data_IF_935952991616
#
_entry.id   IF_935952991616
#
_cell.length_a   1.000
_cell.length_b   1.000
_cell.length_c   1.000
_cell.angle_alpha   90.00
_cell.angle_beta   90.00
_cell.angle_gamma   90.00
#
_symmetry.space_group_name_H-M   'P 1'
#
loop_
_entity.id
_entity.type
_entity.pdbx_description
1 polymer ?
#
# COMPACT_ATOMS: atom_id res chain seq x y z
N UNK A 1 -17.31 17.44 -4.55
CA UNK A 1 -17.24 16.23 -5.00
C UNK A 1 -18.58 15.55 -5.94
N UNK A 2 -19.51 15.68 -5.88
CA UNK A 2 -20.77 15.41 -7.07
C UNK A 2 -20.89 15.88 -8.34
N UNK A 3 -20.30 17.29 -8.42
CA UNK A 3 -20.21 18.10 -9.57
C UNK A 3 -19.34 18.16 -10.28
N UNK A 4 -18.52 17.45 -9.92
CA UNK A 4 -17.02 17.48 -10.30
C UNK A 4 -17.00 16.12 -11.04
N UNK A 5 -17.59 15.49 -10.94
CA UNK A 5 -17.24 13.64 -11.12
C UNK A 5 -18.10 13.27 -12.57
N UNK A 6 -17.11 12.90 -13.46
CA UNK A 6 -17.57 12.73 -15.04
C UNK A 6 -18.12 11.58 -15.08
N UNK A 7 -18.70 11.33 -15.78
CA UNK A 7 -19.23 9.61 -16.40
C UNK A 7 -18.75 9.59 -17.83
N UNK A 8 -17.50 8.68 -17.63
CA UNK A 8 -16.96 8.94 -19.74
C UNK A 8 -17.03 7.78 -20.31
N UNK A 9 -17.89 6.51 -19.69
CA UNK A 9 -18.47 5.73 -20.55
C UNK A 9 -19.71 4.81 -19.66
N UNK A 10 -20.97 4.70 -20.38
CA UNK A 10 -21.81 3.86 -19.56
C UNK A 10 -22.68 2.52 -20.64
N UNK A 11 -22.23 1.26 -20.76
CA UNK A 11 -22.63 0.62 -21.65
C UNK A 11 -23.80 -0.41 -20.95
N UNK A 12 -24.95 -0.75 -22.07
CA UNK A 12 -25.87 -1.51 -21.54
C UNK A 12 -26.62 -0.97 -20.31
N UNK A 13 -26.78 0.58 -19.78
CA UNK A 13 -26.94 1.12 -18.70
C UNK A 13 -26.70 -0.08 -17.42
N UNK A 14 -25.55 0.16 -17.64
CA UNK A 14 -25.06 -0.85 -16.26
C UNK A 14 -24.70 0.18 -15.19
N UNK A 15 -25.13 1.77 -15.44
CA UNK A 15 -25.07 2.92 -14.08
C UNK A 15 -26.64 3.32 -14.75
N UNK A 16 -26.88 4.06 -13.44
CA UNK A 16 -26.94 3.48 -12.16
C UNK A 16 -27.07 1.86 -11.67
N UNK A 17 -26.46 1.19 -10.77
CA UNK A 17 -26.89 0.28 -10.44
C UNK A 17 -27.85 -0.12 -9.94
N UNK A 18 -28.42 -1.50 -9.66
CA UNK A 18 -30.55 -1.57 -9.61
C UNK A 18 -30.24 -1.05 -7.93
N UNK A 19 -31.34 -0.58 -7.75
CA UNK A 19 -31.81 -0.44 -5.94
C UNK A 19 -31.58 -1.95 -5.71
N UNK A 20 -32.10 -3.01 -6.20
CA UNK A 20 -32.53 -4.37 -5.96
C UNK A 20 -31.20 -4.86 -6.08
N UNK A 21 -30.00 -5.06 -6.28
CA UNK A 21 -29.27 -5.49 -6.29
C UNK A 21 -28.41 -6.26 -5.17
N UNK A 22 -28.23 -7.14 -4.72
CA UNK A 22 -28.34 -7.95 -3.93
C UNK A 22 -26.50 -8.16 -3.01
N UNK A 23 -25.44 -8.28 -3.65
CA UNK A 23 -24.26 -8.43 -3.82
C UNK A 23 -23.42 -7.46 -4.62
N UNK A 24 -22.30 -6.76 -4.21
CA UNK A 24 -21.56 -5.69 -4.71
C UNK A 24 -20.52 -6.16 -4.54
N UNK A 25 -19.47 -6.32 -5.37
CA UNK A 25 -17.84 -6.81 -4.99
C UNK A 25 -17.31 -4.87 -4.99
N UNK A 26 -16.27 -4.64 -4.05
CA UNK A 26 -15.62 -3.24 -4.49
C UNK A 26 -14.21 -4.08 -4.14
N UNK A 27 -13.47 -3.42 -5.15
CA UNK A 27 -11.90 -3.74 -4.97
C UNK A 27 -11.50 -2.80 -5.60
N UNK A 28 -9.62 -2.90 -5.71
CA UNK A 28 -8.94 -2.00 -6.07
C UNK A 28 -8.32 -1.14 -5.34
N UNK A 29 -7.23 -0.36 -5.23
CA UNK A 29 -6.48 0.13 -4.03
C UNK A 29 -7.06 1.39 -3.89
N UNK A 30 -7.87 1.81 -4.39
CA UNK A 30 -8.51 3.64 -3.77
C UNK A 30 -10.20 3.13 -3.52
N UNK A 31 -10.19 1.67 -3.09
CA UNK A 31 -11.76 1.43 -2.51
C UNK A 31 -11.47 1.81 -1.41
N UNK A 32 -10.91 1.92 0.06
CA UNK A 32 -10.39 1.87 0.95
C UNK A 32 -9.35 3.05 1.59
N UNK A 33 -8.81 4.04 0.39
CA UNK A 33 -8.05 5.08 0.47
C UNK A 33 -8.74 6.11 1.06
N UNK A 34 -8.32 6.81 2.43
CA UNK A 34 -8.80 8.44 2.69
C UNK A 34 -7.75 9.20 2.11
N UNK A 35 -6.34 8.89 2.41
CA UNK A 35 -5.31 9.74 1.55
C UNK A 35 -5.61 10.01 0.47
N UNK A 36 -5.65 9.27 -0.41
CA UNK A 36 -5.96 9.51 -1.84
C UNK A 36 -7.21 10.56 -2.30
N UNK A 37 -8.63 10.59 -1.10
CA UNK A 37 -9.49 11.26 -1.67
C UNK A 37 -9.04 12.93 -1.22
N UNK A 38 -7.86 13.10 -0.60
CA UNK A 38 -7.68 14.29 -0.27
C UNK A 38 -6.36 15.17 -1.32
N UNK A 39 -5.43 14.07 -2.15
CA UNK A 39 -4.77 14.71 -3.10
C UNK A 39 -3.70 15.05 -2.73
N UNK A 40 -2.57 15.96 -3.32
CA UNK A 40 -1.20 16.29 -2.81
C UNK A 40 -1.05 17.50 -2.34
N UNK A 41 -1.93 18.81 -2.20
CA UNK A 41 -2.47 20.05 -1.93
C UNK A 41 -4.07 19.89 -0.90
N UNK A 42 -3.29 19.31 -0.12
CA UNK A 42 -4.50 19.29 1.53
C UNK A 42 -4.42 20.00 2.65
N UNK A 43 -5.53 20.30 3.42
CA UNK A 43 -5.21 20.31 4.78
C UNK A 43 -6.05 19.00 5.55
N UNK A 44 -5.61 19.23 6.68
CA UNK A 44 -5.99 17.96 7.45
C UNK A 44 -7.78 18.03 7.59
N UNK A 45 -8.66 16.98 7.33
CA UNK A 45 -10.10 17.17 7.02
C UNK A 45 -10.49 16.61 8.69
N UNK A 46 -11.47 16.93 9.30
CA UNK A 46 -12.46 16.47 10.86
C UNK A 46 -12.50 15.49 10.30
N UNK A 47 -13.07 14.66 9.17
CA UNK A 47 -13.92 13.16 8.84
C UNK A 47 -13.13 12.92 7.06
N UNK A 48 -13.30 11.28 7.45
CA UNK A 48 -13.07 11.40 5.85
C UNK A 48 -13.72 10.24 5.29
N UNK A 49 -14.96 9.76 4.54
CA UNK A 49 -15.41 9.08 4.08
C UNK A 49 -15.12 8.34 2.65
N UNK A 50 -14.47 7.05 2.82
CA UNK A 50 -14.03 6.24 1.83
C UNK A 50 -15.13 6.21 1.12
N UNK A 51 -14.55 5.11 -0.98
CA UNK A 51 -15.41 5.32 -1.59
C UNK A 51 -15.77 3.69 -1.18
N UNK A 52 -15.32 2.78 -0.30
CA UNK A 52 -15.77 1.72 0.50
C UNK A 52 -16.94 2.06 1.01
N UNK A 53 -16.84 3.01 2.03
CA UNK A 53 -17.78 3.46 2.99
C UNK A 53 -18.85 3.79 2.53
N UNK A 54 -18.72 4.45 1.54
CA UNK A 54 -20.28 5.29 0.68
C UNK A 54 -20.92 4.06 0.27
N UNK A 55 -20.25 3.09 -0.42
CA UNK A 55 -20.90 2.18 -1.20
C UNK A 55 -21.90 0.89 -0.24
N UNK A 56 -21.11 0.77 0.61
CA UNK A 56 -21.57 0.53 2.39
C UNK A 56 -22.80 0.55 3.01
N UNK A 57 -22.55 2.26 2.70
CA UNK A 57 -23.67 2.97 3.68
C UNK A 57 -25.06 3.35 2.30
N UNK A 58 -24.76 2.53 1.02
CA UNK A 58 -25.54 2.44 0.56
C UNK A 58 -26.56 0.83 0.57
N UNK A 59 -25.88 0.31 0.90
CA UNK A 59 -26.47 -1.31 0.47
C UNK A 59 -26.65 -1.97 2.04
N UNK A 60 -27.75 -3.06 2.60
CA UNK A 60 -27.67 -3.80 3.68
C UNK A 60 -26.14 -4.28 3.77
N UNK A 61 -26.40 -4.53 5.29
CA UNK A 61 -24.95 -4.80 6.26
C UNK A 61 -25.03 -6.75 5.39
N UNK A 62 -23.68 -6.85 5.17
CA UNK A 62 -23.10 -8.22 4.62
C UNK A 62 -23.26 -8.23 3.07
N UNK A 63 -23.83 -7.16 1.92
CA UNK A 63 -24.17 -7.30 1.04
C UNK A 63 -22.39 -6.69 0.35
N UNK A 64 -21.93 -6.19 0.81
CA UNK A 64 -20.06 -6.39 0.44
C UNK A 64 -19.02 -6.87 0.25
N UNK A 65 -18.75 -7.28 -0.68
CA UNK A 65 -17.49 -7.95 -0.62
C UNK A 65 -16.68 -6.44 -0.92
N UNK A 66 -15.01 -7.02 0.59
CA UNK A 66 -14.15 -5.65 0.00
C UNK A 66 -12.84 -7.09 -0.37
N UNK A 67 -12.01 -6.68 -1.58
CA UNK A 67 -11.06 -7.22 -1.56
C UNK A 67 -10.01 -6.32 -2.35
N UNK A 68 -9.02 -5.86 -1.63
CA UNK A 68 -8.03 -4.65 -2.45
C UNK A 68 -7.67 -5.39 -4.06
N UNK A 69 -7.09 -6.72 -3.92
CA UNK A 69 -7.04 -7.21 -5.56
C UNK A 69 -5.61 -6.51 -5.17
N UNK A 70 -5.20 -5.73 -6.04
CA UNK A 70 -3.62 -4.91 -6.15
C UNK A 70 -3.34 -3.91 -5.89
N UNK A 71 -2.26 -3.57 -5.74
CA UNK A 71 -1.78 -1.94 -5.40
C UNK A 71 -1.68 -1.56 -6.91
N UNK A 72 -1.19 0.01 -6.75
CA UNK A 72 -1.17 0.95 -7.40
C UNK A 72 -0.43 0.18 -8.89
N UNK A 73 0.99 0.17 -8.33
CA UNK A 73 2.28 -0.23 -9.34
C UNK A 73 2.75 -1.59 -8.89
N UNK A 74 2.47 -2.09 -8.25
CA UNK A 74 3.48 -3.21 -7.51
C UNK A 74 2.25 -5.03 -7.99
N UNK A 75 3.23 -5.64 -8.76
CA UNK A 75 2.89 -6.61 -9.17
C UNK A 75 2.49 -8.04 -8.08
N UNK A 76 3.62 -7.64 -7.05
CA UNK A 76 3.30 -8.30 -6.07
C UNK A 76 2.83 -8.35 -4.91
N UNK A 77 2.24 -9.15 -3.94
CA UNK A 77 1.58 -9.07 -2.69
C UNK A 77 2.44 -9.52 -1.79
N UNK A 78 3.44 -8.97 -0.41
CA UNK A 78 3.57 -9.26 0.39
C UNK A 78 2.75 -9.56 1.78
N UNK A 79 3.23 -10.79 1.99
CA UNK A 79 2.60 -11.51 3.21
C UNK A 79 3.39 -11.62 4.31
N UNK A 80 3.56 -10.34 5.22
CA UNK A 80 4.35 -10.20 6.24
C UNK A 80 4.56 -11.98 7.04
N UNK A 81 5.56 -12.17 7.42
CA UNK A 81 6.18 -13.19 8.21
C UNK A 81 6.81 -12.88 9.71
N UNK A 82 6.82 -11.23 10.15
CA UNK A 82 7.41 -11.13 10.98
C UNK A 82 6.84 -11.68 12.46
N UNK A 83 5.26 -11.96 12.55
CA UNK A 83 5.04 -12.78 13.59
C UNK A 83 5.91 -14.14 14.01
N UNK A 84 6.34 -14.80 12.88
CA UNK A 84 7.41 -15.36 13.17
C UNK A 84 8.91 -15.24 13.72
N UNK A 85 9.49 -14.13 14.13
CA UNK A 85 10.39 -13.45 14.32
C UNK A 85 10.39 -13.25 16.14
N UNK A 86 11.25 -13.86 16.66
CA UNK A 86 12.19 -13.70 18.07
C UNK A 86 12.59 -13.80 19.02
N UNK A 87 12.66 -12.70 19.95
CA UNK A 87 13.96 -12.45 21.04
C UNK A 87 13.91 -12.95 22.26
N UNK A 88 14.61 -13.71 23.00
CA UNK A 88 14.16 -14.15 24.30
C UNK A 88 13.17 -15.16 24.68
N UNK A 89 12.23 -15.27 23.31
CA UNK A 89 11.08 -15.96 23.48
C UNK A 89 9.76 -14.70 23.79
N UNK A 90 10.04 -13.62 23.20
CA UNK A 90 9.35 -12.96 22.87
C UNK A 90 8.80 -12.31 21.67
N UNK A 91 7.93 -12.12 20.71
CA UNK A 91 7.37 -11.67 19.71
C UNK A 91 8.77 -10.78 19.04
N UNK A 92 8.96 -10.27 17.93
CA UNK A 92 9.80 -9.65 16.86
C UNK A 92 11.25 -8.92 17.72
N UNK A 93 11.37 -8.10 17.83
CA UNK A 93 12.76 -7.71 17.76
C UNK A 93 13.13 -7.08 19.28
N UNK A 94 14.19 -7.18 19.57
CA UNK A 94 15.11 -6.32 20.34
C UNK A 94 15.50 -5.33 19.79
N UNK A 95 15.68 -4.13 20.21
CA UNK A 95 16.42 -2.88 20.07
C UNK A 95 16.99 -2.41 21.04
N UNK A 96 17.76 -2.08 20.60
CA UNK A 96 19.31 -0.91 21.37
C UNK A 96 19.29 0.11 20.61
N UNK A 97 19.43 1.11 21.11
CA UNK A 97 19.87 2.59 21.02
C UNK A 97 21.23 3.26 21.26
N UNK A 98 21.63 4.21 20.34
CA UNK A 98 22.79 5.08 20.80
C UNK A 98 22.52 6.52 19.97
N UNK A 99 22.69 7.40 21.09
CA UNK A 99 23.06 8.88 20.92
C UNK A 99 24.36 9.26 20.01
N UNK A 100 24.27 8.10 18.90
CA UNK A 100 25.70 8.54 18.26
C UNK A 100 25.47 7.65 17.24
N UNK A 101 26.33 7.93 15.75
CA UNK A 101 26.11 6.69 14.58
C UNK A 101 27.03 5.36 14.71
N UNK A 102 28.08 5.65 15.59
CA UNK A 102 28.87 4.24 15.99
C UNK A 102 28.50 3.51 16.30
N UNK A 103 27.15 3.27 16.82
CA UNK A 103 26.76 1.91 17.35
C UNK A 103 27.60 1.39 18.86
N UNK A 104 28.29 2.28 19.31
CA UNK A 104 28.75 2.58 20.42
C UNK A 104 28.91 3.55 21.70
N UNK A 105 29.21 3.14 22.90
CA UNK A 105 29.03 4.00 24.01
C UNK A 105 28.27 3.38 25.01
N UNK A 106 27.12 4.47 25.79
CA UNK A 106 26.07 4.16 26.68
C UNK A 106 25.30 4.13 26.07
N UNK A 107 24.41 3.28 25.92
CA UNK A 107 22.96 2.97 25.59
C UNK A 107 22.71 4.02 25.78
N UNK A 108 21.15 4.23 24.64
CA UNK A 108 20.58 5.10 25.25
C UNK A 108 19.15 5.03 25.50
N UNK A 109 18.82 3.97 24.80
CA UNK A 109 17.68 2.90 25.16
C UNK A 109 17.82 1.79 24.84
N UNK A 110 16.54 0.83 25.28
CA UNK A 110 16.61 -0.31 24.87
C UNK A 110 14.85 -0.44 24.90
N UNK A 111 14.87 -1.52 24.00
CA UNK A 111 13.35 -1.90 23.89
C UNK A 111 13.18 -2.95 23.26
N UNK A 112 11.49 -3.37 22.56
CA UNK A 112 10.96 -4.35 22.29
C UNK A 112 10.22 -3.83 21.06
N UNK A 113 10.33 -4.35 19.93
CA UNK A 113 9.58 -4.06 18.39
C UNK A 113 8.58 -5.21 18.08
N UNK A 114 7.40 -4.93 18.42
CA UNK A 114 6.86 -6.61 18.12
C UNK A 114 5.67 -6.43 16.47
N UNK A 115 5.63 -5.47 16.10
CA UNK A 115 5.12 -5.32 14.20
C UNK A 115 5.99 -4.81 13.36
N UNK A 116 6.43 -5.18 12.35
CA UNK A 116 7.04 -4.75 11.13
C UNK A 116 7.18 -3.58 11.51
N UNK A 117 8.62 -3.18 11.14
CA UNK A 117 9.97 -1.76 11.59
C UNK A 117 8.42 -0.98 10.45
N UNK A 118 7.73 0.31 10.73
CA UNK A 118 7.52 1.54 10.57
C UNK A 118 7.75 2.82 10.97
N UNK A 119 9.29 2.87 10.98
CA UNK A 119 9.78 3.89 11.94
C UNK A 119 9.92 5.82 11.51
N UNK A 120 9.47 6.59 11.28
CA UNK A 120 9.37 8.26 10.44
C UNK A 120 10.04 8.89 12.10
N UNK A 121 10.37 10.38 12.03
CA UNK A 121 10.55 11.20 12.50
C UNK A 121 9.88 11.91 12.33
N UNK A 122 9.15 12.35 11.33
CA UNK A 122 8.05 12.94 11.30
C UNK A 122 6.96 13.33 12.28
N UNK A 123 7.12 14.92 12.59
CA UNK A 123 5.98 15.50 13.45
C UNK A 123 6.56 15.25 14.81
N UNK A 124 8.24 15.32 14.83
CA UNK A 124 9.28 15.22 15.95
C UNK A 124 9.00 13.88 16.79
N UNK A 125 8.31 12.77 16.67
CA UNK A 125 8.40 11.29 16.68
C UNK A 125 9.79 10.95 16.78
N UNK A 126 10.48 10.60 18.05
CA UNK A 126 11.17 9.40 18.24
C UNK A 126 10.84 7.82 18.30
N UNK A 127 12.08 7.47 17.32
CA UNK A 127 11.95 5.96 17.60
C UNK A 127 11.67 4.97 19.04
N UNK A 128 12.21 5.72 19.67
CA UNK A 128 11.96 4.89 21.39
C UNK A 128 12.18 6.59 22.01
N UNK A 129 11.40 6.29 23.49
CA UNK A 129 12.07 7.55 24.43
C UNK A 129 13.36 7.14 24.88
N UNK A 130 13.80 8.43 24.92
CA UNK A 130 15.42 8.62 24.79
C UNK A 130 16.26 8.79 23.85
N UNK A 131 15.66 8.22 22.98
CA UNK A 131 16.58 8.29 21.41
C UNK A 131 16.45 9.93 20.70
N UNK A 132 17.67 10.72 20.12
CA UNK A 132 17.93 11.67 19.31
C UNK A 132 16.99 11.55 18.19
N UNK A 133 16.12 12.85 17.82
CA UNK A 133 15.88 12.87 16.34
C UNK A 133 16.32 12.72 15.07
N UNK A 134 17.84 13.25 15.56
CA UNK A 134 19.15 12.98 14.67
C UNK A 134 20.35 12.32 15.00
N UNK A 135 21.54 12.14 14.14
CA UNK A 135 22.86 11.55 14.82
C UNK A 135 22.49 10.22 15.69
N UNK A 136 21.54 9.08 15.70
CA UNK A 136 21.49 8.25 16.72
C UNK A 136 21.78 6.98 15.40
N UNK A 137 21.97 5.64 16.58
CA UNK A 137 22.28 4.53 15.65
C UNK A 137 21.35 3.51 16.56
N UNK A 138 20.92 2.58 15.72
CA UNK A 138 20.43 1.35 16.00
C UNK A 138 20.44 0.23 15.61
N UNK A 139 20.34 -1.12 16.68
CA UNK A 139 21.01 -2.82 16.52
C UNK A 139 19.30 -3.07 16.77
N UNK A 140 18.65 -4.17 16.25
CA UNK A 140 18.11 -5.03 16.11
C UNK A 140 18.15 -6.37 16.06
N UNK A 141 17.85 -7.20 16.75
CA UNK A 141 18.25 -8.62 16.74
C UNK A 141 16.96 -9.42 17.07
N UNK A 142 16.91 -10.35 16.38
CA UNK A 142 15.66 -11.20 16.19
C UNK A 142 16.01 -12.62 15.94
N UNK A 143 15.88 -13.77 16.33
CA UNK A 143 15.43 -15.16 15.58
C UNK A 143 14.10 -15.07 14.62
N UNK A 144 14.79 -15.37 13.37
CA UNK A 144 13.37 -16.28 12.25
C UNK A 144 13.36 -17.84 12.43
N UNK A 145 11.71 -17.73 12.57
CA UNK A 145 11.37 -19.19 12.53
C UNK A 145 10.70 -19.56 11.52
N UNK A 146 11.10 -19.93 10.10
CA UNK A 146 10.16 -19.76 9.44
C UNK A 146 8.68 -21.69 9.64
N UNK A 147 7.53 -21.15 9.46
CA UNK A 147 6.74 -22.38 9.45
C UNK A 147 6.48 -23.31 8.18
N UNK A 148 7.33 -22.82 7.22
CA UNK A 148 6.99 -23.47 5.80
C UNK A 148 9.02 -22.97 5.49
N UNK A 149 8.88 -24.22 4.43
CA UNK A 149 10.09 -24.39 3.50
C UNK A 149 9.77 -23.11 2.33
N UNK A 150 10.25 -22.57 2.04
CA UNK A 150 10.21 -21.76 0.88
C UNK A 150 10.88 -20.36 0.47
N UNK A 151 11.22 -19.61 -0.56
CA UNK A 151 12.07 -18.46 -0.48
C UNK A 151 10.28 -17.45 0.08
N UNK A 152 11.96 -16.62 0.85
CA UNK A 152 11.43 -15.72 1.92
C UNK A 152 12.13 -14.13 1.15
N UNK A 153 11.82 -13.23 1.59
CA UNK A 153 12.34 -11.44 1.18
C UNK A 153 12.16 -10.94 2.41
N UNK A 154 13.03 -10.17 2.87
CA UNK A 154 13.58 -9.44 3.72
C UNK A 154 13.84 -7.98 2.37
N UNK A 155 13.25 -6.86 3.41
CA UNK A 155 12.33 -5.51 2.67
C UNK A 155 13.06 -4.78 3.73
N UNK A 156 13.89 -3.87 3.28
CA UNK A 156 13.95 -2.54 4.39
C UNK A 156 14.28 -1.48 3.48
N UNK A 157 13.78 -0.34 4.20
CA UNK A 157 14.21 0.70 3.78
C UNK A 157 14.17 1.71 4.62
N UNK A 158 15.75 2.54 4.28
CA UNK A 158 16.15 2.96 5.39
C UNK A 158 16.53 4.67 4.79
N UNK A 159 16.58 5.47 5.22
CA UNK A 159 17.10 6.48 5.28
C UNK A 159 18.67 6.71 5.87
N UNK A 160 19.74 7.57 5.52
CA UNK A 160 21.15 7.06 5.50
C UNK A 160 21.13 6.10 5.59
N UNK A 161 21.51 5.11 6.64
CA UNK A 161 22.39 3.68 6.64
C UNK A 161 21.89 2.47 7.29
N UNK A 162 21.59 1.48 6.26
CA UNK A 162 21.18 0.13 7.27
C UNK A 162 22.33 -1.25 6.66
N UNK A 163 22.66 -1.60 7.35
CA UNK A 163 23.35 -3.67 7.62
C UNK A 163 21.94 -4.20 7.86
N UNK A 164 21.69 -5.63 7.21
CA UNK A 164 21.15 -6.48 7.66
C UNK A 164 21.56 -7.65 7.69
N UNK A 165 21.81 -8.68 8.47
CA UNK A 165 23.07 -9.84 8.96
C UNK A 165 22.01 -10.89 9.01
N UNK A 166 22.11 -11.99 8.29
CA UNK A 166 21.11 -13.31 8.64
C UNK A 166 22.60 -14.61 8.84
N UNK A 167 22.63 -15.40 10.07
CA UNK A 167 23.36 -16.39 10.74
C UNK A 167 25.23 -15.06 10.78
N UNK A 168 24.86 -13.93 11.49
CA UNK A 168 26.43 -13.05 10.82
C UNK A 168 27.14 -12.83 9.64
N UNK A 169 26.10 -13.39 8.31
CA UNK A 169 26.65 -13.02 6.99
C UNK A 169 25.99 -11.63 6.67
N UNK A 170 26.49 -10.47 6.18
CA UNK A 170 26.21 -9.47 5.54
C UNK A 170 25.42 -9.90 4.09
N UNK A 171 23.83 -9.50 4.64
CA UNK A 171 22.90 -9.63 3.05
C UNK A 171 22.52 -8.07 2.61
N UNK A 172 22.70 -7.35 2.69
CA UNK A 172 22.22 -6.00 2.87
C UNK A 172 22.77 -5.31 3.40
N UNK A 173 23.80 -3.89 2.55
CA UNK A 173 24.55 -3.20 2.66
C UNK A 173 24.76 -1.82 2.29
N UNK A 174 23.74 -1.05 3.10
CA UNK A 174 24.81 0.87 2.37
C UNK A 174 24.38 1.45 3.92
N UNK A 175 25.79 2.07 3.70
CA UNK A 175 26.32 2.03 5.16
C UNK A 175 27.08 4.21 4.75
N UNK A 176 25.99 4.73 4.34
CA UNK A 176 26.32 6.21 3.39
C UNK A 176 25.30 6.91 3.90
N UNK A 177 25.03 8.24 3.95
CA UNK A 177 24.42 9.68 3.67
C UNK A 177 23.71 9.35 2.89
N UNK A 178 21.89 9.50 2.76
CA UNK A 178 21.29 9.18 1.74
C UNK A 178 19.69 9.45 1.55
N UNK A 179 19.05 9.96 1.21
CA UNK A 179 17.58 9.60 1.06
C UNK A 179 17.14 7.94 1.49
N UNK A 180 15.92 7.89 2.26
CA UNK A 180 15.22 6.74 1.88
C UNK A 180 15.42 5.89 1.08
N UNK A 181 15.96 4.88 0.94
CA UNK A 181 16.03 3.52 0.13
C UNK A 181 15.55 2.12 0.35
N UNK A 182 14.83 2.16 -0.67
CA UNK A 182 14.43 0.54 -0.46
C UNK A 182 15.26 -1.11 -1.11
N UNK A 183 15.43 -1.65 -0.31
CA UNK A 183 16.39 -3.06 -0.58
C UNK A 183 15.81 -4.30 -0.51
N UNK A 184 15.57 -4.97 -1.44
CA UNK A 184 14.79 -6.44 -1.24
C UNK A 184 16.15 -7.17 -1.05
N UNK A 185 16.02 -8.14 -0.12
CA UNK A 185 16.87 -9.97 -0.36
C UNK A 185 16.38 -11.35 -0.19
N UNK A 186 16.49 -11.71 -1.45
CA UNK A 186 15.75 -13.00 -1.52
C UNK A 186 16.61 -14.25 -1.18
N UNK A 187 16.07 -15.10 -0.14
CA UNK A 187 16.76 -16.07 0.54
C UNK A 187 15.95 -17.70 0.57
N UNK A 188 16.02 -18.85 0.27
CA UNK A 188 15.78 -20.30 0.53
C UNK A 188 15.47 -20.32 2.51
N UNK A 189 14.47 -20.76 3.00
CA UNK A 189 14.28 -21.06 4.23
C UNK A 189 13.59 -22.40 4.28
N UNK A 190 14.18 -23.01 5.40
CA UNK A 190 13.69 -24.53 6.00
C UNK A 190 12.65 -24.42 7.30
N UNK A 191 11.35 -24.86 7.41
CA UNK A 191 10.48 -24.91 8.25
C UNK A 191 11.21 -25.29 9.52
N UNK A 192 11.28 -24.57 10.60
CA UNK A 192 11.57 -24.71 12.07
C UNK A 192 12.77 -24.69 12.72
N UNK A 193 14.06 -24.06 11.13
CA UNK A 193 15.43 -23.73 11.43
C UNK A 193 15.53 -22.17 11.96
N UNK A 194 16.21 -21.92 12.47
CA UNK A 194 16.45 -20.88 13.45
C UNK A 194 17.53 -20.36 12.42
N UNK A 195 17.48 -18.97 11.96
CA UNK A 195 17.97 -18.18 11.59
C UNK A 195 18.37 -16.79 12.40
N UNK A 196 19.15 -16.24 12.84
CA UNK A 196 19.82 -15.55 13.82
C UNK A 196 19.50 -14.16 12.43
N UNK A 197 19.13 -13.01 13.28
CA UNK A 197 18.70 -11.80 12.06
C UNK A 197 19.56 -10.61 13.07
N UNK A 198 20.08 -9.98 12.53
CA UNK A 198 20.87 -8.46 13.37
C UNK A 198 20.68 -7.64 12.02
N UNK A 199 19.70 -6.42 12.05
CA UNK A 199 20.00 -5.31 11.39
C UNK A 199 20.69 -4.03 12.19
N UNK A 200 21.40 -3.00 11.19
CA UNK A 200 22.19 -2.15 12.35
C UNK A 200 21.30 -0.64 11.34
N UNK A 201 21.34 0.10 11.82
CA UNK A 201 20.78 1.24 11.59
C UNK A 201 21.28 2.53 11.90
N UNK A 202 21.96 3.77 11.09
CA UNK A 202 22.04 4.75 11.22
C UNK A 202 21.18 6.18 10.91
N UNK A 203 21.12 7.37 11.75
CA UNK A 203 20.39 8.53 10.71
C UNK A 203 21.40 9.43 11.21
N UNK A 204 21.40 10.53 9.75
CA UNK A 204 23.20 11.30 10.14
C UNK A 204 22.16 12.46 9.71
N UNK A 205 20.96 12.66 9.86
CA UNK A 205 20.60 14.29 9.83
C UNK A 205 19.25 14.50 8.95
N UNK A 206 18.75 14.98 8.96
CA UNK A 206 16.90 15.51 8.74
C UNK A 206 15.78 14.82 9.04
N UNK A 207 15.19 14.23 8.61
CA UNK A 207 14.05 13.57 8.94
C UNK A 207 14.86 11.80 8.89
N UNK A 208 14.76 11.17 9.73
CA UNK A 208 15.02 9.65 10.19
C UNK A 208 13.75 8.89 9.42
N UNK A 209 14.06 7.69 8.77
CA UNK A 209 12.78 6.22 8.24
C UNK A 209 13.71 5.39 8.14
N UNK A 210 12.65 4.06 8.88
CA UNK A 210 13.38 3.08 8.72
C UNK A 210 12.17 1.94 8.61
N UNK A 211 12.05 1.37 7.77
CA UNK A 211 10.85 0.22 7.74
C UNK A 211 11.94 -0.80 7.20
N UNK A 212 11.23 -1.83 8.03
CA UNK A 212 11.81 -3.37 7.35
C UNK A 212 10.45 -4.59 7.91
N UNK A 213 10.59 -5.76 7.06
CA UNK A 213 9.80 -6.62 7.22
C UNK A 213 10.59 -8.01 6.55
N UNK A 214 10.36 -9.12 7.33
CA UNK A 214 10.78 -10.46 6.44
C UNK A 214 9.01 -11.13 6.21
N UNK A 215 8.91 -11.80 5.09
CA UNK A 215 7.57 -12.20 4.36
C UNK A 215 7.86 -13.06 3.11
N UNK A 216 6.67 -13.04 2.60
CA UNK A 216 6.71 -13.53 1.40
C UNK A 216 6.67 -12.82 0.16
N UNK A 217 6.92 -12.63 -0.71
CA UNK A 217 6.45 -11.66 -1.92
C UNK A 217 6.34 -12.74 -2.93
N UNK A 218 4.79 -12.77 -3.76
CA UNK A 218 4.34 -13.68 -4.47
C UNK A 218 3.97 -12.83 -5.42
N UNK A 219 4.06 -12.96 -6.79
CA UNK A 219 2.81 -12.19 -7.89
C UNK A 219 1.68 -12.28 -7.79
N UNK A 220 0.73 -11.54 -7.80
CA UNK A 220 -0.28 -11.32 -7.92
C UNK A 220 -0.95 -12.15 -9.18
N UNK A 221 -1.66 -13.42 -8.32
CA UNK A 221 -2.77 -14.95 -8.99
C UNK A 221 -3.92 -13.61 -9.59
N UNK A 222 -3.89 -12.80 -10.40
CA UNK A 222 -5.42 -12.38 -10.42
C UNK A 222 -6.46 -12.99 -11.01
N UNK A 223 -6.20 -14.76 -11.85
CA UNK A 223 -7.62 -15.32 -11.58
C UNK A 223 -7.85 -16.06 -10.25
N UNK A 224 -7.17 -15.89 -9.35
CA UNK A 224 -7.65 -16.73 -8.07
C UNK A 224 -8.09 -15.58 -7.40
N UNK A 225 -7.45 -14.02 -7.32
CA UNK A 225 -8.77 -12.73 -6.65
C UNK A 225 -9.72 -12.37 -7.00
N UNK A 226 -10.01 -12.78 -8.81
CA UNK A 226 -10.94 -13.12 -9.23
C UNK A 226 -12.15 -13.44 -9.23
N UNK A 227 -11.87 -14.79 -8.51
CA UNK A 227 -12.57 -16.10 -8.06
C UNK A 227 -12.91 -15.70 -7.07
N UNK A 228 -12.35 -15.09 -6.26
CA UNK A 228 -13.14 -14.14 -4.70
C UNK A 228 -14.53 -13.85 -4.96
N UNK A 229 -14.21 -13.24 -5.85
CA UNK A 229 -15.68 -12.18 -5.74
C UNK A 229 -16.48 -12.20 -7.36
N UNK A 230 -16.66 -13.82 -7.78
CA UNK A 230 -17.44 -14.24 -8.47
C UNK A 230 -18.74 -14.16 -8.53
N UNK A 231 -19.06 -14.20 -7.64
CA UNK A 231 -20.44 -14.60 -7.16
C UNK A 231 -21.21 -13.07 -6.73
N UNK A 232 -20.58 -11.62 -7.15
CA UNK A 232 -21.29 -10.69 -7.34
C UNK A 232 -22.17 -10.65 -8.25
N UNK A 233 -22.79 -9.87 -7.72
CA UNK A 233 -24.23 -9.13 -9.23
C UNK A 233 -23.60 -7.85 -10.39
N UNK A 234 -22.04 -7.07 -9.67
CA UNK A 234 -21.54 -6.53 -10.17
C UNK A 234 -19.96 -6.21 -9.42
N UNK A 235 -19.02 -5.60 -9.90
CA UNK A 235 -17.91 -5.71 -9.24
C UNK A 235 -17.75 -4.07 -9.68
N UNK A 236 -17.44 -3.33 -8.71
CA UNK A 236 -16.78 -1.93 -8.67
C UNK A 236 -15.28 -1.55 -8.63
N UNK A 237 -14.84 -1.69 -9.27
CA UNK A 237 -13.13 -1.24 -9.57
C UNK A 237 -12.71 0.03 -9.26
N UNK A 238 -12.22 0.67 -8.08
CA UNK A 238 -11.97 1.59 -7.54
C UNK A 238 -10.25 1.57 -7.54
N UNK A 239 -10.24 2.19 -8.68
CA UNK A 239 -8.78 2.54 -9.47
C UNK A 239 -8.17 3.87 -9.48
N UNK A 240 -6.68 3.96 -10.36
CA UNK A 240 -6.09 5.24 -11.27
C UNK A 240 -4.86 5.05 -10.16
N UNK A 241 -4.58 6.50 -9.52
CA UNK A 241 -3.32 6.63 -9.13
C UNK A 241 -3.34 7.73 -7.61
N UNK A 242 -2.35 7.71 -6.77
CA UNK A 242 -2.88 8.91 -5.69
C UNK A 242 -1.83 9.75 -5.77
N UNK A 243 -1.51 11.01 -4.73
CA UNK A 243 -0.65 11.49 -4.14
C UNK A 243 0.73 10.53 -3.67
N UNK A 244 0.76 9.20 -3.74
CA UNK A 244 1.95 9.06 -3.18
C UNK A 244 2.31 8.32 -4.45
N UNK A 245 1.78 8.57 -5.85
CA UNK A 245 2.51 8.49 -7.23
C UNK A 245 2.79 9.33 -7.98
N UNK A 246 2.19 10.51 -8.11
CA UNK A 246 2.28 11.85 -8.64
C UNK A 246 2.07 13.21 -7.11
N UNK A 247 3.27 14.07 -7.44
CA UNK A 247 3.23 14.98 -6.85
C UNK A 247 4.49 16.04 -6.67
N UNK A 248 4.80 16.91 -6.17
CA UNK A 248 6.09 17.89 -6.42
C UNK A 248 6.94 17.23 -5.45
N UNK A 249 8.86 17.19 -6.40
CA UNK A 249 9.97 16.56 -5.98
C UNK A 249 10.07 15.28 -4.84
N UNK A 250 9.44 14.44 -5.38
CA UNK A 250 9.04 12.97 -4.65
C UNK A 250 10.39 12.11 -4.81
N UNK A 251 10.34 11.30 -4.07
CA UNK A 251 11.21 10.28 -4.32
C UNK A 251 10.96 8.76 -5.19
N UNK A 252 9.51 8.85 -6.00
CA UNK A 252 8.74 7.97 -6.49
C UNK A 252 9.79 7.94 -7.96
N UNK A 253 9.70 6.13 -7.52
CA UNK A 253 10.62 5.86 -8.77
C UNK A 253 10.16 4.24 -9.12
N UNK A 254 9.32 4.29 -9.89
CA UNK A 254 8.23 2.91 -10.75
C UNK A 254 8.23 3.37 -12.18
N UNK A 255 7.35 2.20 -12.64
CA UNK A 255 7.52 2.20 -14.06
C UNK A 255 5.88 3.57 -14.25
N UNK A 256 6.55 3.95 -15.35
CA UNK A 256 5.73 5.24 -15.78
C UNK A 256 5.53 6.65 -14.82
N UNK A 257 6.85 6.37 -13.33
CA UNK A 257 6.74 7.78 -12.38
C UNK A 257 7.87 8.04 -12.50
N UNK A 258 8.48 9.53 -11.95
CA UNK A 258 10.02 9.45 -12.04
C UNK A 258 9.67 11.20 -10.89
N UNK A 259 10.04 11.00 -9.79
CA UNK A 259 10.47 11.85 -9.01
C UNK A 259 8.89 12.55 -8.69
N UNK A 260 7.83 11.89 -8.72
CA UNK A 260 6.40 12.44 -8.83
C UNK A 260 6.03 13.20 -10.56
N UNK A 261 6.73 12.99 -11.36
CA UNK A 261 6.02 13.22 -12.51
C UNK A 261 5.71 11.82 -12.73
N UNK A 262 4.77 12.33 -14.23
CA UNK A 262 4.27 10.59 -15.00
C UNK A 262 5.20 10.96 -16.09
N UNK A 263 6.11 9.37 -16.45
CA UNK A 263 6.62 9.24 -17.81
C UNK A 263 5.81 8.53 -18.90
N UNK A 264 4.31 8.78 -18.46
CA UNK A 264 3.30 8.10 -18.93
C UNK A 264 1.90 8.11 -18.81
N UNK A 265 1.41 8.04 -19.58
CA UNK A 265 -0.16 8.71 -19.27
C UNK A 265 -1.15 7.15 -19.37
N UNK A 266 -0.36 5.98 -19.51
CA UNK A 266 -1.27 4.77 -19.04
C UNK A 266 -1.60 4.47 -17.42
N UNK A 267 -2.51 3.73 -17.34
CA UNK A 267 -3.06 3.33 -16.08
C UNK A 267 -1.94 2.13 -15.96
N UNK A 268 -1.79 2.15 -14.99
CA UNK A 268 -0.20 1.06 -14.26
C UNK A 268 -0.93 -0.54 -14.57
N UNK A 269 -0.08 -1.17 -15.33
CA UNK A 269 -0.03 -2.68 -16.00
C UNK A 269 -0.97 -3.48 -15.17
N UNK A 270 -0.37 -3.58 -13.69
CA UNK A 270 -0.89 -4.28 -12.29
C UNK A 270 -2.67 -4.21 -12.64
N UNK A 271 -3.03 -3.33 -11.95
CA UNK A 271 -4.47 -2.22 -12.42
C UNK A 271 -5.15 -3.24 -13.73
N UNK A 272 -4.47 -2.72 -14.72
CA UNK A 272 -5.34 -3.38 -15.90
C UNK A 272 -5.16 -4.73 -15.90
N UNK A 273 -4.07 -5.80 -15.33
CA UNK A 273 -3.94 -7.15 -15.50
C UNK A 273 -5.22 -7.50 -14.88
N UNK A 274 -5.50 -6.60 -13.37
CA UNK A 274 -6.77 -7.25 -12.24
C UNK A 274 -7.95 -7.11 -12.82
N UNK A 275 -7.97 -5.81 -13.89
CA UNK A 275 -9.27 -5.41 -14.43
C UNK A 275 -9.54 -6.73 -15.28
N UNK A 276 -8.84 -7.12 -16.58
CA UNK A 276 -8.60 -7.94 -17.03
C UNK A 276 -9.42 -9.64 -16.71
N UNK A 277 -8.56 -9.76 -15.56
CA UNK A 277 -8.94 -10.71 -14.77
C UNK A 277 -10.44 -10.97 -13.99
N UNK A 278 -10.93 -9.74 -13.71
CA UNK A 278 -12.46 -9.59 -13.35
C UNK A 278 -13.38 -9.45 -14.74
N UNK A 279 -13.01 -9.10 -15.85
CA UNK A 279 -14.13 -9.26 -17.03
C UNK A 279 -14.22 -10.71 -17.30
N UNK A 280 -13.38 -11.64 -17.32
CA UNK A 280 -13.37 -13.35 -17.11
C UNK A 280 -14.67 -13.73 -16.40
N UNK A 281 -14.57 -12.90 -15.19
CA UNK A 281 -15.76 -13.25 -14.47
C UNK A 281 -17.66 -13.44 -15.21
N UNK A 282 -17.31 -12.72 -15.94
CA UNK A 282 -18.44 -12.05 -16.53
C UNK A 282 -19.44 -11.43 -15.88
N UNK A 283 -19.15 -10.99 -14.95
CA UNK A 283 -19.76 -9.74 -14.00
C UNK A 283 -20.01 -8.56 -15.14
N UNK A 284 -20.56 -7.60 -14.71
CA UNK A 284 -20.46 -5.92 -15.31
C UNK A 284 -19.10 -5.88 -14.24
N UNK A 285 -18.22 -5.35 -14.84
CA UNK A 285 -17.22 -4.75 -13.89
C UNK A 285 -17.17 -2.99 -14.58
N UNK A 286 -17.48 -2.27 -13.42
CA UNK A 286 -17.39 -0.40 -13.16
C UNK A 286 -16.64 -0.07 -12.79
N UNK A 287 -15.71 0.80 -13.48
CA UNK A 287 -13.99 1.27 -13.39
C UNK A 287 -14.47 2.56 -12.71
N UNK A 288 -14.18 3.44 -11.38
CA UNK A 288 -14.29 4.16 -10.86
C UNK A 288 -12.60 4.80 -10.45
N UNK A 289 -12.39 5.26 -11.43
CA UNK A 289 -11.29 6.21 -11.61
C UNK A 289 -10.92 7.29 -10.55
N UNK A 290 -9.71 7.41 -10.11
CA UNK A 290 -9.56 7.92 -9.07
C UNK A 290 -7.84 8.55 -9.89
N UNK A 291 -8.05 10.15 -10.28
CA UNK A 291 -6.72 10.60 -11.15
C UNK A 291 -6.54 12.24 -10.67
N UNK A 292 -5.26 12.59 -10.27
CA UNK A 292 -5.36 14.22 -10.52
C UNK A 292 -5.56 14.78 -12.04
N UNK A 293 -5.03 14.14 -12.83
CA UNK A 293 -4.68 14.36 -13.82
C UNK A 293 -4.86 13.15 -15.30
N UNK A 294 -5.02 13.71 -16.87
CA UNK A 294 -5.60 12.92 -17.83
C UNK A 294 -4.61 11.37 -17.62
N UNK A 295 -5.63 10.35 -17.60
CA UNK A 295 -5.04 8.97 -18.06
C UNK A 295 -5.81 8.44 -19.46
N UNK A 296 -4.83 7.34 -19.82
CA UNK A 296 -5.02 7.17 -21.34
C UNK A 296 -5.82 5.65 -21.09
N UNK A 297 -7.13 5.95 -21.03
CA UNK A 297 -7.64 4.57 -20.94
C UNK A 297 -8.34 3.63 -22.20
N UNK A 298 -7.27 3.58 -22.94
CA UNK A 298 -7.69 2.72 -24.68
C UNK A 298 -8.12 1.30 -24.32
N UNK A 299 -7.96 0.71 -23.24
CA UNK A 299 -8.47 -0.80 -23.35
C UNK A 299 -9.65 -0.61 -22.31
N UNK A 300 -9.53 -0.23 -21.22
CA UNK A 300 -10.48 0.43 -20.39
C UNK A 300 -12.21 0.65 -21.02
N UNK A 301 -11.82 1.40 -21.50
CA UNK A 301 -13.26 2.21 -22.48
C UNK A 301 -13.69 1.04 -23.47
N UNK A 302 -12.77 0.54 -24.01
CA UNK A 302 -13.73 -0.88 -25.03
C UNK A 302 -13.98 -2.11 -23.96
N UNK A 303 -13.49 -2.27 -22.87
CA UNK A 303 -13.77 -3.63 -21.64
C UNK A 303 -14.28 -3.79 -20.69
N UNK A 304 -14.70 -2.02 -19.61
CA UNK A 304 -15.33 -1.88 -19.24
C UNK A 304 -17.10 -1.46 -19.06
N UNK A 305 -18.13 -2.50 -18.91
CA UNK A 305 -19.02 -1.69 -18.59
C UNK A 305 -19.64 -0.54 -18.21
N UNK A 306 -18.97 0.24 -17.58
CA UNK A 306 -19.22 1.57 -17.07
C UNK A 306 -17.82 2.21 -16.46
N UNK A 307 -17.49 3.58 -17.19
CA UNK A 307 -16.25 4.16 -16.17
C UNK A 307 -16.91 5.97 -15.65
N UNK A 308 -16.43 5.69 -14.64
CA UNK A 308 -16.91 6.92 -13.93
C UNK A 308 -15.25 7.61 -13.29
N UNK A 309 -14.81 9.02 -13.80
CA UNK A 309 -13.73 10.16 -13.32
C UNK A 309 -14.20 10.26 -12.25
N UNK A 310 -13.53 10.22 -10.76
CA UNK A 310 -14.09 10.46 -9.47
C UNK A 310 -13.14 11.82 -9.03
N UNK A 311 -11.59 11.78 -9.95
CA UNK A 311 -10.97 12.74 -9.32
C UNK A 311 -9.91 12.34 -8.58
N UNK A 312 -9.54 13.07 -7.52
CA UNK A 312 -9.35 13.17 -5.81
C UNK A 312 -10.64 14.06 -4.88
N UNK A 313 -11.58 13.26 -4.73
CA UNK A 313 -13.48 14.16 -4.84
C UNK A 313 -13.63 14.53 -3.04
N UNK A 314 -12.26 14.46 -2.10
CA UNK A 314 -11.87 15.20 -0.25
C UNK A 314 -12.83 14.37 0.38
N UNK A 315 -13.00 14.97 1.46
CA UNK A 315 -13.44 14.63 2.97
C UNK A 315 -14.76 13.09 2.27
N UNK A 316 -16.15 13.97 2.16
CA UNK A 316 -17.16 13.67 1.28
C UNK A 316 -17.02 12.83 -0.03
N UNK A 317 -16.05 12.60 -0.88
CA UNK A 317 -15.78 11.89 -1.81
C UNK A 317 -16.18 10.50 -1.86
N UNK A 318 -16.05 9.74 -1.32
CA UNK A 318 -17.03 8.20 -0.82
C UNK A 318 -18.55 8.12 -1.30
N UNK A 319 -19.03 9.35 -0.23
CA UNK A 319 -20.22 9.49 -0.44
C UNK A 319 -20.78 9.92 -1.64
N UNK A 320 -19.99 10.69 -2.32
CA UNK A 320 -20.53 11.37 -3.34
C UNK A 320 -20.49 10.03 -4.83
N UNK A 321 -19.24 9.72 -4.24
CA UNK A 321 -19.01 8.15 -5.27
C UNK A 321 -20.52 7.18 -5.54
N UNK A 322 -20.40 7.09 -3.68
CA UNK A 322 -21.92 6.11 -3.84
C UNK A 322 -23.29 6.66 -5.01
N UNK A 323 -24.03 7.98 -4.23
CA UNK A 323 -24.45 8.94 -4.97
C UNK A 323 -24.44 8.64 -6.62
N UNK A 324 -23.64 8.62 -7.01
CA UNK A 324 -23.66 8.60 -8.64
C UNK A 324 -23.70 7.13 -9.12
N UNK A 325 -23.19 6.60 -8.10
CA UNK A 325 -23.72 5.24 -8.83
C UNK A 325 -24.54 4.39 -8.76
N UNK A 326 -25.55 4.96 -7.40
CA UNK A 326 -26.89 4.49 -7.45
C UNK A 326 -27.89 5.27 -7.59
N UNK A 327 -27.45 6.33 -8.59
CA UNK A 327 -28.27 7.10 -9.34
C UNK A 327 -29.18 8.23 -8.52
N UNK A 328 -28.74 8.31 -6.90
CA UNK A 328 -29.63 9.57 -5.91
C UNK A 328 -28.51 10.86 -6.65
N UNK A 329 -27.80 10.84 -7.31
CA UNK A 329 -27.29 11.99 -8.13
C UNK A 329 -26.99 11.49 -9.88
N UNK A 330 -27.56 12.20 -10.67
CA UNK A 330 -27.06 12.59 -11.73
C UNK A 330 -26.15 12.77 -12.25
N UNK A 331 -24.22 12.77 -12.85
CA UNK A 331 -23.47 13.33 -12.67
C UNK A 331 -23.34 14.66 -13.80
N UNK A 332 -23.10 15.47 -13.88
CA UNK A 332 -23.78 17.08 -14.45
C UNK A 332 -22.87 17.81 -13.81
#
# INVERSE_FOLDING_TARGET
>A
ARKSMVLLSNKNNTLPLSKNIKKVAVMGPNANDSVMLWANYNGTPDRSVTILEGIKAKLPEGSVIYEKGCDYVDTEVFLSYFDQCRYDGKKGFKATFWNNRDLSGDVAATGQISEPFNFDTGGETVFMPGVNLKDFSARFESVFIPERTEEVVFTISADDGCRVYVDGKEIISDWKNGPASRKDYRMNVEKGKKYDILIEYYQGGGKGALKFDVGLSRQIDYKAVAEKVKDADAIIFVGGISSSLEGEEMGVKYPGFRNGDRTNIDLPQVQKNMMKALKETGKPVIFVLCSGSTMALSWEDKNMDAILQAWYPGQEGGTAVADVLFGDYNPA
#
